data_IF_506465227813
#
_entry.id   IF_506465227813
#
_cell.length_a   1.000
_cell.length_b   1.000
_cell.length_c   1.000
_cell.angle_alpha   90.00
_cell.angle_beta   90.00
_cell.angle_gamma   90.00
#
_symmetry.space_group_name_H-M   'P 1'
#
loop_
_entity.id
_entity.type
_entity.pdbx_description
1 polymer ?
#
# COMPACT_ATOMS: atom_id res chain seq x y z
N UNK A 1 12.07 16.70 7.58
CA UNK A 1 11.69 15.75 6.23
C UNK A 1 10.23 15.33 6.64
N UNK A 2 8.82 15.95 6.04
CA UNK A 2 7.53 15.57 6.25
C UNK A 2 7.04 14.84 5.57
N UNK A 3 6.86 13.77 5.17
CA UNK A 3 6.34 12.87 4.42
C UNK A 3 5.02 12.45 3.96
N UNK A 4 4.85 13.46 2.96
CA UNK A 4 2.95 13.63 2.52
C UNK A 4 2.28 12.55 2.13
N UNK A 5 1.45 11.71 3.01
CA UNK A 5 1.14 10.31 2.47
C UNK A 5 -0.16 10.85 1.89
N UNK A 6 -0.41 10.52 0.11
CA UNK A 6 -1.34 11.15 -0.55
C UNK A 6 -2.58 10.06 -0.29
N UNK A 7 -1.90 8.69 0.14
CA UNK A 7 -3.11 7.60 0.28
C UNK A 7 -2.48 6.54 1.06
N UNK A 8 -3.94 6.12 2.10
CA UNK A 8 -3.79 4.75 2.89
C UNK A 8 -4.45 4.08 2.93
N UNK A 9 -3.88 2.69 2.73
CA UNK A 9 -4.35 1.60 2.41
C UNK A 9 -4.63 0.79 3.60
N UNK A 10 -5.65 0.30 3.85
CA UNK A 10 -5.69 -0.62 5.19
C UNK A 10 -5.94 -2.38 4.49
N UNK A 11 -4.84 -3.26 4.71
CA UNK A 11 -4.76 -4.48 4.17
C UNK A 11 -4.92 -5.47 5.07
N UNK A 12 -5.24 -5.23 6.31
CA UNK A 12 -4.61 -6.06 7.18
C UNK A 12 -5.70 -7.15 7.31
N UNK A 13 -5.42 -8.58 7.80
CA UNK A 13 -6.17 -9.49 7.48
C UNK A 13 -6.27 -10.25 5.90
N UNK A 14 -5.70 -9.80 5.15
CA UNK A 14 -5.72 -10.19 3.63
C UNK A 14 -4.13 -10.51 3.45
N UNK A 15 -4.19 -12.19 2.88
CA UNK A 15 -3.01 -13.26 2.88
C UNK A 15 -2.22 -12.89 1.68
N UNK A 16 -1.12 -13.23 1.19
CA UNK A 16 -0.57 -13.13 -0.05
C UNK A 16 -1.29 -13.90 -0.56
N UNK A 17 -1.98 -14.06 -2.06
CA UNK A 17 -1.17 -12.62 -2.59
C UNK A 17 -2.04 -11.27 -2.62
N UNK A 18 -2.83 -11.41 -1.89
CA UNK A 18 -3.45 -10.18 -1.76
C UNK A 18 -3.04 -8.20 -1.70
N UNK A 19 -2.21 -8.72 -0.76
CA UNK A 19 -1.93 -7.10 -0.03
C UNK A 19 -0.69 -6.48 -1.42
N UNK A 20 -0.09 -7.60 -1.96
CA UNK A 20 0.35 -7.23 -2.82
C UNK A 20 0.08 -6.71 -3.97
N UNK A 21 -1.64 -7.41 -4.47
CA UNK A 21 -1.58 -7.17 -5.56
C UNK A 21 -3.06 -5.91 -5.30
N UNK A 22 -3.30 -5.45 -4.22
CA UNK A 22 -3.99 -4.53 -3.97
C UNK A 22 -3.04 -2.78 -3.88
N UNK A 23 -2.06 -2.80 -3.39
CA UNK A 23 -0.65 -2.21 -3.10
C UNK A 23 -0.35 -1.82 -4.89
N UNK A 24 0.02 -2.62 -4.99
CA UNK A 24 0.43 -2.42 -7.36
C UNK A 24 -0.77 -1.94 -7.91
N UNK A 25 -2.35 -2.07 -7.31
CA UNK A 25 -3.16 -1.39 -8.32
C UNK A 25 -3.65 0.08 -7.66
N UNK A 26 -3.45 0.25 -6.36
CA UNK A 26 -2.97 1.76 -5.99
C UNK A 26 -2.12 2.45 -6.60
N UNK A 27 -0.75 1.50 -6.69
CA UNK A 27 0.83 2.36 -7.42
C UNK A 27 -0.03 2.77 -8.83
N UNK A 28 -0.90 2.21 -9.57
CA UNK A 28 -0.91 2.25 -11.03
C UNK A 28 -1.98 4.05 -11.08
N UNK A 29 -2.67 4.27 -9.71
CA UNK A 29 -3.05 5.34 -8.99
C UNK A 29 -2.81 6.48 -8.68
N UNK A 30 -1.53 6.67 -8.36
CA UNK A 30 -0.53 7.31 -8.19
C UNK A 30 0.06 7.92 -8.77
N UNK A 31 1.08 9.16 -8.92
CA UNK A 31 1.74 10.14 -9.18
C UNK A 31 3.10 9.38 -9.05
N UNK A 32 4.48 9.44 -9.88
CA UNK A 32 5.63 9.37 -9.25
C UNK A 32 6.48 10.46 -8.67
N UNK A 33 6.97 10.02 -7.23
CA UNK A 33 7.10 10.90 -6.48
C UNK A 33 5.76 11.44 -5.04
N UNK A 34 4.81 10.25 -5.46
CA UNK A 34 3.36 10.20 -4.46
C UNK A 34 3.89 9.35 -3.90
N UNK A 35 4.01 9.18 -2.23
CA UNK A 35 3.75 8.06 -1.09
C UNK A 35 2.37 7.95 -0.72
N UNK A 36 2.71 6.46 -0.43
CA UNK A 36 1.37 5.66 -0.03
C UNK A 36 1.91 5.10 0.84
N UNK A 37 0.65 5.07 2.26
CA UNK A 37 0.61 3.95 3.20
C UNK A 37 0.05 2.74 3.29
N UNK A 38 0.58 1.77 3.23
CA UNK A 38 -0.07 0.38 3.26
C UNK A 38 0.32 0.01 4.71
N UNK A 39 -1.08 -0.41 5.01
CA UNK A 39 -0.78 -1.35 6.22
C UNK A 39 -1.15 -3.09 5.81
N UNK A 40 -0.41 -3.91 5.87
CA UNK A 40 -0.60 -5.49 5.77
C UNK A 40 -0.36 -5.70 7.08
N UNK A 41 -1.08 -7.27 7.19
CA UNK A 41 -1.04 -7.70 8.71
C UNK A 41 -0.26 -9.14 7.90
N UNK A 42 0.34 -9.72 6.88
CA UNK A 42 0.47 -10.67 6.28
C UNK A 42 2.05 -11.24 7.23
N UNK A 43 2.51 -11.75 7.82
CA UNK A 43 3.36 -12.92 8.04
C UNK A 43 4.73 -12.95 7.59
N UNK A 44 4.46 -12.46 5.97
CA UNK A 44 5.79 -12.65 5.24
C UNK A 44 5.89 -11.49 4.53
N UNK A 45 5.25 -10.10 4.91
CA UNK A 45 5.17 -9.20 4.60
C UNK A 45 6.81 -8.32 4.79
#
# INVERSE_FOLDING_TARGET
>A
MSLRIVRSLDLRGMYCPGPVLETAKAIKQVNVGDVIEVLASDPAA
#
